data_IF_139816092731
#
_entry.id   IF_139816092731
#
_cell.length_a   1.000
_cell.length_b   1.000
_cell.length_c   1.000
_cell.angle_alpha   90.00
_cell.angle_beta   90.00
_cell.angle_gamma   90.00
#
_symmetry.space_group_name_H-M   'P 1'
#
loop_
_entity.id
_entity.type
_entity.pdbx_description
1 polymer ?
#
# COMPACT_ATOMS: atom_id res chain seq x y z
N UNK A 1 -19.11 5.76 15.36
CA UNK A 1 -18.22 6.05 13.89
C UNK A 1 -19.23 7.70 13.85
N UNK A 2 -17.89 8.56 13.23
CA UNK A 2 -18.36 9.73 13.25
C UNK A 2 -19.60 9.65 11.91
N UNK A 3 -20.42 11.01 11.45
CA UNK A 3 -21.20 11.26 10.63
C UNK A 3 -19.98 11.28 8.80
N UNK A 4 -18.91 11.75 8.98
CA UNK A 4 -17.50 12.03 8.10
C UNK A 4 -17.25 10.42 7.95
N UNK A 5 -17.03 9.41 9.13
CA UNK A 5 -16.46 8.36 8.56
C UNK A 5 -17.47 7.44 7.81
N UNK A 6 -18.70 7.85 8.58
CA UNK A 6 -19.75 7.17 7.68
C UNK A 6 -20.03 7.59 6.23
N UNK A 7 -20.15 8.82 6.04
CA UNK A 7 -19.99 9.02 4.52
C UNK A 7 -19.36 8.51 3.44
N UNK A 8 -18.15 8.53 4.10
CA UNK A 8 -16.84 8.26 3.71
C UNK A 8 -16.89 7.08 3.41
N UNK A 9 -17.54 6.10 3.88
CA UNK A 9 -17.34 4.25 3.96
C UNK A 9 -18.47 4.25 2.78
N UNK A 10 -19.24 5.10 2.84
CA UNK A 10 -20.24 4.47 1.75
C UNK A 10 -19.97 4.80 0.77
N UNK A 11 -19.21 5.50 0.47
CA UNK A 11 -18.41 6.32 -0.59
C UNK A 11 -17.56 5.19 -1.45
N UNK A 12 -16.99 4.85 -0.36
CA UNK A 12 -15.73 3.91 -0.83
C UNK A 12 -16.40 2.17 -1.24
N UNK A 13 -17.69 1.78 -0.48
CA UNK A 13 -18.23 0.89 -0.95
C UNK A 13 -18.95 1.05 -2.18
N UNK A 14 -19.98 1.82 -2.42
CA UNK A 14 -20.56 2.56 -3.92
C UNK A 14 -19.50 2.13 -4.28
N UNK A 15 -17.93 2.99 -4.72
CA UNK A 15 -16.82 2.72 -5.67
C UNK A 15 -16.42 1.49 -5.99
N UNK A 16 -16.75 0.28 -5.13
CA UNK A 16 -16.54 -0.61 -5.12
C UNK A 16 -17.50 -1.51 -5.76
N UNK A 17 -18.75 -1.55 -5.27
CA UNK A 17 -19.81 -1.80 -6.06
C UNK A 17 -20.23 -1.37 -7.31
N UNK A 18 -19.65 -0.46 -7.74
CA UNK A 18 -19.87 -0.01 -9.04
C UNK A 18 -19.06 -0.71 -10.08
N UNK A 19 -17.99 -1.52 -9.83
CA UNK A 19 -17.49 -2.70 -10.81
C UNK A 19 -18.15 -4.27 -10.36
N UNK A 20 -19.03 -4.13 -9.54
CA UNK A 20 -19.45 -5.12 -9.05
C UNK A 20 -21.17 -5.16 -9.53
N UNK A 21 -21.71 -4.98 -10.94
CA UNK A 21 -23.46 -4.72 -10.83
C UNK A 21 -23.98 -5.99 -10.59
N UNK A 22 -25.22 -6.09 -10.02
CA UNK A 22 -26.34 -7.03 -9.20
C UNK A 22 -25.79 -8.05 -8.54
N UNK A 23 -24.25 -7.76 -7.91
CA UNK A 23 -23.83 -8.88 -7.18
C UNK A 23 -24.39 -8.10 -4.98
N UNK A 24 -23.52 -9.19 -4.43
CA UNK A 24 -23.90 -8.63 -3.19
C UNK A 24 -22.33 -8.26 -2.82
N UNK A 25 -22.47 -7.39 -1.70
CA UNK A 25 -20.96 -6.59 -0.93
C UNK A 25 -20.22 -8.01 -0.78
N UNK A 26 -20.80 -9.14 0.08
CA UNK A 26 -19.90 -10.04 0.54
C UNK A 26 -19.22 -10.76 -0.74
N UNK A 27 -20.04 -10.91 -2.38
CA UNK A 27 -18.94 -12.00 -3.21
C UNK A 27 -18.05 -10.67 -3.85
N UNK A 28 -18.52 -9.21 -3.72
CA UNK A 28 -17.53 -8.50 -4.21
C UNK A 28 -16.07 -8.53 -3.35
N UNK A 29 -16.17 -8.90 -1.62
CA UNK A 29 -15.18 -8.44 -1.15
C UNK A 29 -14.43 -10.01 -1.01
N UNK A 30 -15.23 -11.11 -1.37
CA UNK A 30 -14.55 -12.40 -1.91
C UNK A 30 -13.89 -12.54 -3.18
N UNK A 31 -14.60 -11.29 -3.65
CA UNK A 31 -13.80 -11.77 -5.12
C UNK A 31 -12.50 -11.11 -4.70
N UNK A 32 -12.11 -9.76 -4.50
CA UNK A 32 -11.25 -9.12 -4.18
C UNK A 32 -10.15 -10.25 -3.17
N UNK A 33 -10.20 -10.12 -2.45
CA UNK A 33 -9.88 -11.11 -1.32
C UNK A 33 -8.94 -12.42 -2.34
N UNK A 34 -9.31 -13.39 -2.89
CA UNK A 34 -9.32 -14.07 -4.43
C UNK A 34 -7.93 -13.52 -4.90
N UNK A 35 -8.51 -11.92 -5.43
CA UNK A 35 -7.44 -11.71 -6.53
C UNK A 35 -6.54 -11.06 -5.82
N UNK A 36 -6.33 -10.72 -4.61
CA UNK A 36 -4.94 -10.50 -3.57
C UNK A 36 -4.48 -12.19 -3.82
N UNK A 37 -5.05 -12.90 -3.58
CA UNK A 37 -4.24 -14.11 -2.99
C UNK A 37 -3.56 -15.21 -4.38
N UNK A 38 -4.31 -14.72 -5.28
CA UNK A 38 -3.99 -15.22 -6.88
C UNK A 38 -2.54 -14.65 -7.68
N UNK A 39 -2.56 -12.91 -7.10
CA UNK A 39 -1.63 -12.00 -7.89
C UNK A 39 -0.45 -12.40 -6.55
N UNK A 40 -0.43 -12.39 -5.46
CA UNK A 40 0.47 -13.13 -4.49
C UNK A 40 1.06 -14.56 -4.80
N UNK A 41 0.40 -15.60 -4.87
CA UNK A 41 0.74 -16.53 -5.83
C UNK A 41 1.38 -16.52 -7.02
N UNK A 42 1.13 -15.73 -8.05
CA UNK A 42 1.49 -15.83 -9.23
C UNK A 42 3.04 -15.39 -8.66
N UNK A 43 3.18 -14.44 -8.31
CA UNK A 43 4.68 -13.84 -7.97
C UNK A 43 6.11 -15.07 -7.78
N UNK A 44 5.36 -15.89 -6.90
CA UNK A 44 5.73 -17.38 -7.03
C UNK A 44 6.09 -18.11 -8.20
N UNK A 45 5.72 -17.98 -9.16
CA UNK A 45 5.75 -18.77 -10.27
C UNK A 45 6.53 -18.61 -11.47
N UNK A 46 7.99 -18.17 -11.08
CA UNK A 46 8.98 -18.45 -11.91
C UNK A 46 9.65 -19.74 -11.22
N UNK A 47 9.50 -20.77 -11.25
CA UNK A 47 9.99 -22.46 -11.54
C UNK A 47 9.05 -23.59 -11.43
N UNK A 48 8.97 -24.30 -12.79
CA UNK A 48 8.54 -25.71 -13.36
C UNK A 48 7.01 -26.24 -13.26
N UNK A 49 6.62 -26.51 -14.06
CA UNK A 49 5.89 -27.87 -14.40
C UNK A 49 4.96 -28.08 -13.13
N UNK A 50 3.40 -28.78 -13.89
CA UNK A 50 2.30 -29.25 -13.36
C UNK A 50 2.63 -31.01 -13.62
N UNK A 51 2.18 -31.57 -13.58
CA UNK A 51 0.73 -31.22 -12.64
C UNK A 51 0.42 -32.55 -11.26
N UNK A 52 -1.55 -32.90 -10.71
CA UNK A 52 -2.21 -33.28 -10.08
C UNK A 52 -1.98 -33.00 -8.82
N UNK A 53 -3.29 -33.15 -8.31
CA UNK A 53 -3.99 -34.28 -6.99
C UNK A 53 -3.93 -33.71 -5.47
N UNK A 54 -5.36 -32.55 -5.32
CA UNK A 54 -6.45 -33.30 -4.48
C UNK A 54 -6.25 -33.91 -2.58
N UNK A 55 -6.82 -32.72 -2.34
CA UNK A 55 -7.26 -32.69 -1.04
C UNK A 55 -6.40 -32.74 0.51
N UNK A 56 -7.24 -31.83 1.27
CA UNK A 56 -6.70 -31.91 2.68
C UNK A 56 -4.97 -31.65 3.55
N UNK A 57 -5.16 -30.86 3.97
CA UNK A 57 -4.43 -30.74 5.14
C UNK A 57 -5.04 -29.24 5.62
N UNK A 58 -5.77 -29.88 6.92
CA UNK A 58 -6.85 -29.22 8.00
C UNK A 58 -5.82 -27.82 8.56
N UNK A 59 -6.23 -27.02 9.11
CA UNK A 59 -6.47 -26.29 11.06
C UNK A 59 -5.28 -25.79 11.20
N UNK A 60 -3.60 -26.02 10.41
CA UNK A 60 -2.71 -25.31 11.37
C UNK A 60 -2.44 -23.42 11.00
N UNK A 61 -2.53 -23.32 10.06
CA UNK A 61 -2.15 -22.02 9.51
C UNK A 61 -2.74 -20.93 10.15
N UNK A 62 -4.42 -20.75 10.65
CA UNK A 62 -5.08 -19.83 11.37
C UNK A 62 -4.97 -19.18 12.55
N UNK A 63 -3.88 -19.82 13.17
CA UNK A 63 -3.44 -19.46 14.71
C UNK A 63 -2.30 -18.54 14.45
N UNK A 64 -1.62 -18.87 13.37
CA UNK A 64 -0.54 -17.70 13.70
C UNK A 64 -0.33 -16.45 12.79
N UNK A 65 -2.04 -15.96 12.01
CA UNK A 65 -1.81 -14.83 11.38
C UNK A 65 -2.74 -13.51 12.18
N UNK A 66 -3.23 -13.88 13.41
CA UNK A 66 -4.01 -13.07 13.91
C UNK A 66 -2.78 -12.27 15.01
N UNK A 67 -1.56 -12.96 15.31
CA UNK A 67 -0.67 -11.90 15.91
C UNK A 67 -0.03 -10.78 15.38
N UNK A 68 0.21 -10.65 13.95
CA UNK A 68 0.31 -10.37 13.03
C UNK A 68 -0.62 -8.38 12.82
N UNK A 69 -1.26 -8.36 13.04
CA UNK A 69 -2.77 -7.90 12.83
C UNK A 69 -2.95 -6.38 14.18
N UNK A 70 -1.28 -6.10 14.63
CA UNK A 70 -1.03 -5.27 15.39
C UNK A 70 -0.16 -3.33 14.63
N UNK A 71 -0.74 -2.84 14.95
CA UNK A 71 -0.48 -1.52 14.84
C UNK A 71 -0.27 -0.69 13.32
N UNK A 72 -1.01 -0.94 12.57
CA UNK A 72 -1.12 -0.20 11.37
C UNK A 72 -2.40 0.76 11.54
N UNK A 73 -3.25 0.86 12.67
CA UNK A 73 -4.32 2.22 12.48
C UNK A 73 -3.67 3.04 13.79
N UNK A 74 -2.75 4.16 13.43
CA UNK A 74 -2.64 5.55 13.83
C UNK A 74 -2.10 6.01 12.76
N UNK A 75 -2.34 6.71 11.96
CA UNK A 75 -2.29 8.03 11.65
C UNK A 75 -3.08 8.34 10.74
N UNK A 76 -4.16 9.21 10.37
CA UNK A 76 -5.27 10.01 9.41
C UNK A 76 -4.44 11.15 8.53
N UNK A 77 -4.86 11.48 7.33
CA UNK A 77 -4.61 12.45 6.36
C UNK A 77 -3.82 12.33 5.79
N UNK A 78 -4.42 11.76 4.29
CA UNK A 78 -4.04 12.69 3.03
C UNK A 78 -2.83 11.54 2.26
N UNK A 79 -3.23 11.51 0.48
CA UNK A 79 -2.41 11.08 -0.26
C UNK A 79 -1.89 9.67 -0.14
N UNK A 80 -2.74 8.87 -0.65
CA UNK A 80 -1.59 7.84 -0.85
C UNK A 80 -0.48 8.17 -1.94
N UNK A 81 0.45 7.65 -1.29
CA UNK A 81 1.88 7.83 -2.20
C UNK A 81 2.08 7.18 -3.13
N UNK A 82 1.99 7.10 -4.40
CA UNK A 82 2.25 6.36 -5.38
C UNK A 82 2.88 5.03 -5.24
N UNK A 83 1.45 3.78 -5.14
CA UNK A 83 1.82 3.12 -3.87
C UNK A 83 3.28 1.84 -4.36
N UNK A 84 4.11 1.81 -5.15
CA UNK A 84 5.13 1.65 -5.78
C UNK A 84 6.49 2.27 -5.20
N UNK A 85 5.81 3.83 -4.89
CA UNK A 85 7.49 4.32 -4.33
C UNK A 85 7.80 3.72 -2.90
N UNK A 86 6.67 4.09 -2.06
CA UNK A 86 6.55 4.03 -0.86
C UNK A 86 6.91 2.46 -0.72
N UNK A 87 6.15 1.68 -1.19
CA UNK A 87 6.65 -0.01 -1.30
C UNK A 87 8.23 -0.33 -1.66
N UNK A 88 9.05 0.77 -2.35
CA UNK A 88 10.15 0.18 -2.41
C UNK A 88 11.04 0.70 -1.09
N UNK A 89 10.57 1.93 -1.02
CA UNK A 89 10.79 2.46 0.28
C UNK A 89 11.23 1.60 1.23
N UNK A 90 9.80 0.89 1.55
CA UNK A 90 9.50 0.04 2.91
C UNK A 90 10.80 -0.77 3.12
N UNK A 91 11.23 -1.34 1.72
CA UNK A 91 12.28 -2.67 1.73
C UNK A 91 13.26 -2.16 2.32
N UNK A 92 14.06 -0.67 1.75
CA UNK A 92 15.36 -0.31 2.57
C UNK A 92 15.24 -0.38 4.28
N UNK A 93 16.56 -0.55 4.22
CA UNK A 93 16.68 -0.15 5.59
C UNK A 93 17.13 0.95 6.15
N UNK A 94 17.14 1.35 7.26
CA UNK A 94 16.83 2.96 8.60
C UNK A 94 17.85 3.85 8.22
N UNK A 95 19.31 2.74 7.57
CA UNK A 95 20.06 3.41 7.50
C UNK A 95 20.07 3.96 5.85
N UNK A 96 20.17 3.07 4.98
CA UNK A 96 20.03 3.89 3.74
C UNK A 96 18.95 5.00 3.29
N UNK A 97 17.36 4.77 4.18
CA UNK A 97 16.70 6.27 4.51
C UNK A 97 17.19 6.92 4.80
N UNK A 98 17.79 7.29 5.86
CA UNK A 98 18.79 8.12 6.33
C UNK A 98 19.84 8.70 5.32
N UNK A 99 20.30 8.16 4.31
CA UNK A 99 21.15 8.88 3.20
C UNK A 99 20.45 9.04 2.34
N UNK A 100 19.87 8.65 1.91
CA UNK A 100 18.36 9.14 0.81
C UNK A 100 17.67 10.46 1.62
N UNK A 101 17.22 10.51 2.90
CA UNK A 101 16.82 11.46 3.27
C UNK A 101 17.79 12.93 3.34
N UNK A 102 19.26 12.33 3.78
CA UNK A 102 20.53 13.52 3.99
C UNK A 102 20.86 14.26 2.57
N UNK A 103 20.49 13.33 1.49
CA UNK A 103 21.22 13.95 0.17
C UNK A 103 19.76 14.45 -0.21
N UNK A 104 18.70 13.99 -0.02
CA UNK A 104 17.83 14.96 0.03
C UNK A 104 17.43 16.10 0.22
N UNK A 105 18.38 16.55 1.41
CA UNK A 105 18.24 17.94 2.58
C UNK A 105 17.02 17.63 3.53
N UNK A 106 16.85 16.36 3.86
CA UNK A 106 15.82 16.24 4.87
C UNK A 106 16.17 16.00 6.20
N UNK A 107 16.21 17.09 7.35
CA UNK A 107 16.96 16.69 8.61
C UNK A 107 16.42 15.39 9.41
N UNK A 108 17.52 14.46 9.72
CA UNK A 108 16.96 12.94 10.03
C UNK A 108 17.49 13.65 11.56
N UNK A 109 16.69 12.53 12.47
CA UNK A 109 17.08 12.44 13.65
C UNK A 109 16.97 10.93 14.41
N UNK A 110 18.34 10.82 15.39
CA UNK A 110 18.69 9.24 15.71
C UNK A 110 17.04 8.59 15.86
N UNK A 111 16.31 8.99 16.62
CA UNK A 111 14.80 8.05 16.98
C UNK A 111 13.70 8.56 16.13
N UNK A 112 14.72 8.60 14.89
CA UNK A 112 13.23 8.82 13.82
C UNK A 112 12.43 7.66 13.46
N UNK A 113 10.93 7.08 13.39
CA UNK A 113 10.79 5.85 13.22
C UNK A 113 10.76 6.09 11.85
N UNK A 114 11.05 4.52 11.01
CA UNK A 114 11.38 4.28 9.85
C UNK A 114 10.12 4.64 8.99
N UNK A 115 8.66 4.39 9.53
CA UNK A 115 7.72 4.90 8.27
C UNK A 115 7.24 6.24 8.26
N UNK A 116 8.10 7.30 9.44
CA UNK A 116 7.66 8.55 9.33
C UNK A 116 9.14 9.55 8.48
N UNK A 117 10.15 8.37 8.16
CA UNK A 117 11.10 8.75 7.41
C UNK A 117 10.86 8.33 5.92
N UNK A 118 10.11 7.13 5.53
CA UNK A 118 9.20 7.06 4.29
C UNK A 118 8.62 7.84 3.72
N UNK A 119 7.75 8.28 4.87
CA UNK A 119 6.60 9.29 4.57
C UNK A 119 7.54 10.83 4.13
N UNK A 120 8.25 11.12 4.81
CA UNK A 120 9.03 12.27 4.33
C UNK A 120 9.86 12.66 2.94
N UNK A 121 10.71 11.19 2.98
CA UNK A 121 11.15 11.51 1.52
C UNK A 121 9.97 10.80 0.35
N UNK A 122 8.86 10.58 0.80
CA UNK A 122 7.90 10.15 -0.48
C UNK A 122 7.29 11.44 -0.43
N UNK A 123 6.79 11.80 0.29
CA UNK A 123 6.53 13.75 0.39
C UNK A 123 7.58 15.01 -0.37
N UNK A 124 8.74 14.86 0.01
CA UNK A 124 9.92 15.30 -0.91
C UNK A 124 9.86 15.25 -2.31
N UNK A 125 9.84 13.47 -2.58
CA UNK A 125 10.32 13.38 -3.77
C UNK A 125 8.55 13.86 -4.90
N UNK A 126 7.77 14.32 -4.36
CA UNK A 126 6.06 14.16 -4.75
C UNK A 126 5.90 15.53 -4.86
N UNK A 127 6.69 16.47 -3.97
CA UNK A 127 6.60 17.91 -3.98
C UNK A 127 7.61 18.41 -5.65
N UNK A 128 9.17 17.65 -5.71
CA UNK A 128 9.88 18.02 -6.37
C UNK A 128 9.29 17.75 -7.76
N UNK A 129 8.53 16.39 -7.75
CA UNK A 129 8.23 16.27 -8.96
C UNK A 129 7.03 17.50 -9.83
N UNK A 130 5.66 17.66 -8.43
CA UNK A 130 5.29 19.12 -8.66
C UNK A 130 6.17 20.86 -9.41
N UNK A 131 6.96 20.78 -8.79
CA UNK A 131 8.12 22.03 -9.35
C UNK A 131 8.91 21.84 -10.37
N UNK A 132 9.05 20.65 -10.54
CA UNK A 132 9.59 20.51 -12.03
C UNK A 132 8.28 20.45 -13.09
N UNK A 133 7.60 20.07 -12.79
CA UNK A 133 5.91 20.08 -13.99
C UNK A 133 5.78 21.31 -14.39
N UNK A 134 5.73 22.13 -13.16
CA UNK A 134 5.53 23.30 -13.13
C UNK A 134 6.81 24.24 -13.96
N UNK A 135 7.67 24.73 -13.28
CA UNK A 135 9.06 25.13 -14.26
C UNK A 135 8.68 24.47 -15.77
N UNK A 136 8.24 23.48 -15.84
CA UNK A 136 8.58 23.28 -17.94
C UNK A 136 7.53 24.40 -18.57
N UNK A 137 5.85 24.22 -17.81
CA UNK A 137 5.36 25.08 -18.47
C UNK A 137 5.87 26.22 -18.81
N UNK A 138 6.40 26.78 -17.93
CA UNK A 138 6.42 28.41 -18.32
C UNK A 138 7.49 28.84 -19.13
N UNK A 139 8.07 28.00 -19.23
CA UNK A 139 8.95 27.80 -20.45
C UNK A 139 8.98 27.82 -22.91
N UNK A 140 7.13 27.54 -22.44
CA UNK A 140 6.95 27.55 -23.98
C UNK A 140 6.28 28.71 -23.73
N UNK A 141 6.42 29.59 -23.53
CA UNK A 141 5.18 31.02 -23.48
C UNK A 141 6.48 32.31 -23.60
#
# INVERSE_FOLDING_TARGET
MKTHELISLFDYISKIMSHYPNKSVEYALDDILNLLETRNSETSLTNKKEPKTQTQINNRLSKSIKDSISLQYVFGGNSKPDDKTSESLSNLSLAELKEIATKMGIRTSSRQNKGVLVMNISKTMERRKIDSTIKDKDKDN
#
